data_IF_959733578498
#
_entry.id   IF_959733578498
#
_cell.length_a   1.000
_cell.length_b   1.000
_cell.length_c   1.000
_cell.angle_alpha   90.00
_cell.angle_beta   90.00
_cell.angle_gamma   90.00
#
_symmetry.space_group_name_H-M   'P 1'
#
loop_
_entity.id
_entity.type
_entity.pdbx_description
1 polymer ?
#
# COMPACT_ATOMS: atom_id res chain seq x y z
N UNK A 1 -37.27 10.63 30.19
CA UNK A 1 -37.39 10.37 28.44
C UNK A 1 -35.59 10.60 28.59
N UNK A 2 -34.76 9.62 28.40
CA UNK A 2 -33.48 9.45 27.79
C UNK A 2 -33.47 9.87 26.45
N UNK A 3 -32.94 10.35 25.96
CA UNK A 3 -32.07 10.93 25.22
C UNK A 3 -31.23 10.23 24.30
N UNK A 4 -31.48 9.33 24.03
CA UNK A 4 -29.81 8.49 23.36
C UNK A 4 -29.86 9.14 22.07
N UNK A 5 -28.80 9.53 22.14
CA UNK A 5 -27.87 10.31 20.71
C UNK A 5 -26.84 9.48 20.26
N UNK A 6 -27.35 8.81 19.14
CA UNK A 6 -26.45 8.05 18.26
C UNK A 6 -25.31 9.20 17.45
N UNK A 7 -24.72 8.30 17.79
CA UNK A 7 -23.10 9.07 16.84
C UNK A 7 -23.85 8.23 15.74
N UNK A 8 -23.64 9.66 14.72
CA UNK A 8 -23.84 9.38 13.68
C UNK A 8 -22.76 9.22 12.55
N UNK A 9 -21.55 8.98 13.29
CA UNK A 9 -20.40 8.24 12.76
C UNK A 9 -19.93 7.17 13.84
N UNK A 10 -20.12 5.96 13.47
CA UNK A 10 -19.08 5.14 13.96
C UNK A 10 -17.92 5.00 13.96
N UNK A 11 -17.51 5.22 15.27
CA UNK A 11 -16.03 5.79 15.35
C UNK A 11 -14.88 5.65 14.31
N UNK A 12 -14.03 6.26 13.54
CA UNK A 12 -12.87 5.72 13.19
C UNK A 12 -12.92 4.46 13.71
N UNK A 13 -12.72 3.65 12.70
CA UNK A 13 -12.63 2.21 12.95
C UNK A 13 -10.76 1.67 13.59
N UNK A 14 -10.95 1.57 14.92
CA UNK A 14 -9.92 1.38 15.50
C UNK A 14 -9.10 0.25 14.97
N UNK A 15 -7.67 0.06 15.24
CA UNK A 15 -6.46 -0.47 14.95
C UNK A 15 -7.14 -2.07 14.49
N UNK A 16 -7.71 -2.80 14.99
CA UNK A 16 -8.61 -4.02 14.42
C UNK A 16 -9.25 -4.01 13.17
N UNK A 17 -10.38 -3.22 13.65
CA UNK A 17 -11.31 -2.78 12.61
C UNK A 17 -10.75 -2.70 11.02
N UNK A 18 -9.48 -1.87 10.75
CA UNK A 18 -9.18 -1.44 10.32
C UNK A 18 -8.00 -2.77 9.27
N UNK A 19 -7.01 -3.52 9.87
CA UNK A 19 -7.30 -4.86 9.75
C UNK A 19 -7.43 -5.79 9.37
N UNK A 20 -9.03 -6.24 9.71
CA UNK A 20 -10.67 -6.46 8.87
C UNK A 20 -10.81 -6.41 7.87
N UNK A 21 -10.52 -4.86 7.68
CA UNK A 21 -11.08 -4.19 6.45
C UNK A 21 -9.99 -4.25 5.45
N UNK A 22 -8.88 -4.08 5.70
CA UNK A 22 -7.34 -5.03 4.64
C UNK A 22 -7.55 -5.82 4.22
N UNK A 23 -7.67 -6.90 5.33
CA UNK A 23 -7.99 -8.41 4.77
C UNK A 23 -8.83 -8.51 3.92
N UNK A 24 -10.16 -8.44 3.88
CA UNK A 24 -11.28 -8.49 2.82
C UNK A 24 -10.72 -7.93 1.61
N UNK A 25 -9.77 -6.66 1.62
CA UNK A 25 -9.42 -6.05 0.36
C UNK A 25 -8.34 -6.95 -0.31
N UNK A 26 -7.55 -7.07 1.02
CA UNK A 26 -6.29 -8.31 0.18
C UNK A 26 -6.93 -9.57 -0.34
N UNK A 27 -8.21 -10.10 0.39
CA UNK A 27 -8.70 -11.24 -0.46
C UNK A 27 -9.28 -10.94 -1.42
N UNK A 28 -9.66 -9.82 -1.81
CA UNK A 28 -10.65 -9.33 -3.13
C UNK A 28 -9.44 -9.21 -4.33
N UNK A 29 -8.77 -8.50 -3.83
CA UNK A 29 -7.75 -7.81 -5.30
C UNK A 29 -6.68 -8.61 -5.37
N UNK A 30 -6.19 -9.83 -4.09
CA UNK A 30 -4.94 -10.00 -3.60
C UNK A 30 -3.88 -9.18 -3.18
N UNK A 31 -3.21 -10.28 -2.34
CA UNK A 31 -1.79 -9.63 -1.66
C UNK A 31 -1.04 -9.09 -2.61
N UNK A 32 -0.88 -9.24 -4.00
CA UNK A 32 0.22 -8.86 -4.57
C UNK A 32 -0.12 -7.02 -5.37
N UNK A 33 -1.65 -7.23 -5.25
CA UNK A 33 -2.31 -5.64 -6.08
C UNK A 33 -2.25 -4.68 -5.69
N UNK A 34 -2.65 -4.99 -3.96
CA UNK A 34 -2.40 -3.39 -3.42
C UNK A 34 -1.02 -2.93 -3.64
N UNK A 35 -0.03 -3.50 -3.22
CA UNK A 35 1.62 -2.66 -3.41
C UNK A 35 1.79 -2.68 -4.32
N UNK A 36 1.86 -3.09 -5.38
CA UNK A 36 1.76 -2.71 -6.90
C UNK A 36 0.71 -1.55 -7.33
N UNK A 37 -0.01 -1.20 -7.11
CA UNK A 37 -1.09 -0.22 -7.29
C UNK A 37 -0.33 0.83 -6.67
N UNK A 38 0.25 0.58 -4.83
CA UNK A 38 0.54 1.89 -4.18
C UNK A 38 2.06 1.98 -4.85
N UNK A 39 2.95 1.04 -5.83
CA UNK A 39 4.16 1.59 -5.83
C UNK A 39 4.10 2.32 -7.38
N UNK A 40 3.42 2.17 -8.40
CA UNK A 40 2.87 2.79 -9.52
C UNK A 40 2.16 3.92 -9.59
N UNK A 41 1.27 3.75 -8.57
CA UNK A 41 0.97 4.99 -7.46
C UNK A 41 1.34 5.69 -7.51
N UNK A 42 2.31 5.11 -6.53
CA UNK A 42 3.32 6.53 -5.70
C UNK A 42 4.41 7.33 -6.48
N UNK A 43 5.20 6.17 -7.45
CA UNK A 43 5.55 7.08 -8.42
C UNK A 43 5.03 8.03 -9.47
N UNK A 44 4.18 7.67 -9.79
CA UNK A 44 3.09 8.66 -10.70
C UNK A 44 2.98 9.85 -9.78
N UNK A 45 3.05 9.92 -8.43
CA UNK A 45 1.93 11.04 -7.63
C UNK A 45 4.04 12.05 -7.11
N UNK A 46 4.85 11.25 -6.81
CA UNK A 46 6.22 11.62 -6.74
C UNK A 46 6.92 12.48 -8.04
N UNK A 47 6.56 11.84 -9.23
CA UNK A 47 7.03 12.41 -10.70
C UNK A 47 5.90 13.84 -10.87
N UNK A 48 4.88 14.00 -10.77
CA UNK A 48 4.14 14.75 -10.54
C UNK A 48 4.36 16.03 -9.55
N UNK A 49 4.83 15.62 -8.31
CA UNK A 49 5.03 16.68 -7.41
C UNK A 49 6.53 16.94 -7.89
N UNK A 50 7.54 16.65 -8.59
CA UNK A 50 8.73 17.11 -8.63
C UNK A 50 8.38 17.79 -9.74
N UNK A 51 7.48 17.69 -11.00
CA UNK A 51 7.21 18.26 -12.25
C UNK A 51 6.10 19.49 -12.22
N UNK A 52 5.63 19.86 -10.79
CA UNK A 52 4.86 20.82 -10.45
C UNK A 52 5.94 21.86 -9.89
N UNK A 53 6.72 21.41 -9.07
CA UNK A 53 7.41 22.09 -8.41
C UNK A 53 9.08 23.02 -9.41
N UNK A 54 9.31 22.44 -10.28
CA UNK A 54 10.12 22.53 -11.53
C UNK A 54 9.39 23.54 -12.48
N UNK A 55 8.20 23.18 -12.51
CA UNK A 55 6.95 24.32 -13.06
C UNK A 55 6.71 25.50 -12.30
N UNK A 56 6.41 25.19 -11.28
CA UNK A 56 6.84 26.54 -9.66
C UNK A 56 7.97 27.71 -9.90
N UNK A 57 8.97 26.93 -10.00
CA UNK A 57 10.16 27.49 -9.81
C UNK A 57 10.46 27.92 -11.23
N UNK A 58 9.99 27.52 -11.94
CA UNK A 58 10.55 28.16 -13.88
C UNK A 58 9.35 29.36 -13.23
N UNK A 59 8.21 29.16 -13.52
CA UNK A 59 6.99 30.32 -13.26
C UNK A 59 7.60 31.83 -12.20
N UNK A 60 8.41 31.09 -11.54
CA UNK A 60 9.00 32.52 -10.02
C UNK A 60 9.85 32.93 -10.67
N UNK A 61 10.96 31.80 -11.30
CA UNK A 61 12.14 32.51 -11.81
C UNK A 61 11.20 33.74 -13.27
N UNK A 62 10.46 33.08 -14.05
CA UNK A 62 10.18 33.94 -15.04
C UNK A 62 9.48 35.41 -14.18
N UNK A 63 9.25 35.45 -13.60
CA UNK A 63 8.00 36.38 -12.53
C UNK A 63 9.20 37.23 -11.54
N UNK A 64 10.21 36.86 -11.11
CA UNK A 64 11.15 37.12 -10.25
C UNK A 64 12.44 37.63 -11.08
N UNK A 65 12.45 37.86 -12.65
CA UNK A 65 13.44 38.86 -13.21
C UNK A 65 13.98 40.23 -12.03
N UNK A 66 13.77 40.03 -11.21
CA UNK A 66 13.73 41.31 -10.11
C UNK A 66 13.99 41.07 -9.13
N UNK A 67 15.73 41.18 -8.24
CA UNK A 67 16.24 40.89 -6.99
C UNK A 67 16.51 39.10 -6.54
N UNK A 68 17.37 39.13 -6.09
CA UNK A 68 17.82 37.83 -5.28
C UNK A 68 17.27 37.70 -4.17
N UNK A 69 17.48 36.67 -3.11
CA UNK A 69 17.82 36.10 -1.91
C UNK A 69 17.19 35.32 -1.48
N UNK A 70 17.54 34.50 0.02
CA UNK A 70 17.24 33.58 0.76
C UNK A 70 17.08 32.02 0.26
N UNK A 71 18.45 31.00 0.78
CA UNK A 71 18.91 30.82 1.75
C UNK A 71 18.14 29.51 1.94
N UNK A 72 19.45 28.18 2.10
CA UNK A 72 19.51 27.48 2.84
C UNK A 72 17.94 26.28 2.82
N UNK A 73 18.40 24.39 2.84
CA UNK A 73 19.51 24.12 3.37
C UNK A 73 19.43 22.67 3.65
N UNK A 74 20.43 21.77 3.34
CA UNK A 74 20.81 20.44 3.29
C UNK A 74 19.13 19.27 3.15
N UNK A 75 19.46 17.91 2.79
CA UNK A 75 20.44 17.10 3.35
C UNK A 75 20.44 16.14 2.24
N UNK A 76 21.56 15.56 1.93
CA UNK A 76 22.02 14.29 1.11
C UNK A 76 21.87 13.02 2.38
N UNK A 77 21.14 12.02 2.59
CA UNK A 77 21.79 10.97 3.02
C UNK A 77 20.90 9.71 2.89
N UNK A 78 21.56 8.90 2.30
CA UNK A 78 21.23 7.32 2.26
C UNK A 78 20.20 6.50 3.41
N UNK A 79 18.95 6.46 3.02
CA UNK A 79 18.42 5.24 3.89
C UNK A 79 17.62 4.16 2.80
N UNK A 80 18.22 3.68 2.50
CA UNK A 80 18.21 2.06 2.17
C UNK A 80 16.84 1.62 1.56
N UNK A 81 16.64 1.08 0.67
CA UNK A 81 16.16 -0.59 0.42
C UNK A 81 16.55 -1.16 -0.71
N UNK A 82 17.98 -1.67 -1.16
CA UNK A 82 17.90 -2.81 -1.58
C UNK A 82 16.76 -3.83 -1.53
N UNK A 83 16.12 -4.07 -2.52
CA UNK A 83 16.15 -5.29 -3.15
C UNK A 83 15.21 -5.65 -4.28
N UNK A 84 15.64 -5.91 -5.26
CA UNK A 84 15.47 -7.23 -6.29
C UNK A 84 14.24 -6.87 -7.17
N UNK A 85 14.86 -6.47 -8.50
CA UNK A 85 14.21 -7.30 -9.95
C UNK A 85 13.62 -8.29 -9.81
N UNK A 86 12.81 -8.95 -10.40
CA UNK A 86 11.68 -9.58 -11.29
C UNK A 86 12.40 -10.69 -11.69
N UNK A 87 11.62 -11.62 -11.69
CA UNK A 87 11.73 -12.47 -12.92
C UNK A 87 13.08 -13.94 -12.29
N UNK A 88 11.87 -14.89 -12.22
CA UNK A 88 12.06 -16.21 -12.54
C UNK A 88 10.76 -17.32 -12.41
N UNK A 89 9.85 -17.08 -14.19
CA UNK A 89 9.15 -17.63 -14.47
C UNK A 89 9.42 -19.53 -13.95
N UNK A 90 8.20 -20.07 -13.93
CA UNK A 90 7.62 -21.18 -14.38
C UNK A 90 8.48 -22.41 -13.49
N UNK A 91 7.60 -23.48 -13.00
CA UNK A 91 7.46 -24.88 -13.28
C UNK A 91 5.90 -25.34 -12.63
N UNK A 92 4.92 -25.37 -13.27
CA UNK A 92 3.48 -26.81 -13.62
C UNK A 92 4.48 -27.88 -13.38
N UNK A 93 3.29 -28.97 -13.06
CA UNK A 93 3.14 -30.10 -13.62
C UNK A 93 3.69 -31.08 -12.24
N UNK A 94 2.08 -31.30 -11.14
CA UNK A 94 1.62 -32.60 -11.00
C UNK A 94 1.88 -33.27 -10.25
N UNK A 95 1.58 -33.95 -9.24
CA UNK A 95 1.43 -35.41 -8.54
C UNK A 95 0.21 -34.87 -8.03
N UNK A 96 -0.54 -35.29 -8.15
CA UNK A 96 -1.86 -36.50 -7.76
C UNK A 96 -2.15 -36.56 -6.44
N UNK A 97 -3.15 -36.17 -6.03
CA UNK A 97 -4.36 -36.73 -6.24
C UNK A 97 -4.74 -38.35 -5.68
N UNK A 98 -4.78 -37.87 -4.43
CA UNK A 98 -5.58 -39.46 -3.46
C UNK A 98 -6.84 -39.04 -2.49
N UNK A 99 -7.71 -39.43 -2.31
CA UNK A 99 -9.21 -38.62 -1.70
C UNK A 99 -9.55 -39.69 -0.88
N UNK A 100 -10.23 -39.83 0.01
CA UNK A 100 -11.22 -40.59 0.70
C UNK A 100 -10.41 -41.13 1.86
N UNK A 101 -11.44 -41.75 2.94
CA UNK A 101 -12.02 -41.35 3.53
C UNK A 101 -12.62 -42.14 4.96
N UNK A 102 -13.28 -41.79 6.10
CA UNK A 102 -13.17 -42.62 7.65
C UNK A 102 -12.97 -43.74 7.29
N UNK A 103 -12.17 -44.36 8.72
CA UNK A 103 -13.35 -45.49 9.43
C UNK A 103 -12.82 -45.33 11.17
N UNK A 104 -14.09 -44.42 11.93
CA UNK A 104 -13.89 -44.87 13.27
C UNK A 104 -13.49 -45.88 14.04
N UNK A 105 -12.93 -46.19 15.20
CA UNK A 105 -11.99 -47.07 15.50
C UNK A 105 -13.15 -47.31 17.42
N UNK A 106 -13.95 -48.00 17.15
CA UNK A 106 -15.04 -48.12 18.39
C UNK A 106 -14.01 -49.64 18.79
N UNK A 107 -13.89 -49.71 20.26
CA UNK A 107 -13.14 -50.60 21.56
C UNK A 107 -13.89 -49.56 22.40
N UNK A 108 -14.46 -50.53 23.58
CA UNK A 108 -14.07 -52.08 23.63
C UNK A 108 -15.33 -52.47 24.42
N UNK A 109 -15.33 -53.68 24.64
CA UNK A 109 -16.15 -54.56 25.31
C UNK A 109 -15.16 -54.85 26.58
#
# INVERSE_FOLDING_TARGET
MATTVVPLFPGIPGGIELVVILLIVVLLFGANKLPQLAKSSGQAMGEFQKGREEVEQELQQMREGGNADATADATDDDAATTATTTDDTATATQADSEPATETETEKQN
#
